data_IF_123058789406
#
_entry.id   IF_123058789406
#
_cell.length_a   1.000
_cell.length_b   1.000
_cell.length_c   1.000
_cell.angle_alpha   90.00
_cell.angle_beta   90.00
_cell.angle_gamma   90.00
#
_symmetry.space_group_name_H-M   'P 1'
#
loop_
_entity.id
_entity.type
_entity.pdbx_description
1 polymer ?
#
# COMPACT_ATOMS: atom_id res chain seq x y z
N UNK A 1 -0.84 -18.84 -2.66
CA UNK A 1 -1.44 -18.30 -0.93
C UNK A 1 -2.69 -17.46 -1.28
N UNK A 2 -3.89 -18.23 -0.71
CA UNK A 2 -4.91 -17.27 -0.77
C UNK A 2 -4.97 -16.21 0.77
N UNK A 3 -5.10 -15.57 0.99
CA UNK A 3 -5.28 -14.26 2.15
C UNK A 3 -6.57 -14.99 2.90
N UNK A 4 -6.54 -15.59 4.10
CA UNK A 4 -7.77 -15.53 4.92
C UNK A 4 -8.25 -14.75 5.45
N UNK A 5 -8.62 -13.68 4.59
CA UNK A 5 -9.72 -12.39 4.95
C UNK A 5 -10.36 -12.21 3.79
N UNK A 6 -11.54 -12.51 4.09
CA UNK A 6 -12.57 -12.38 3.55
C UNK A 6 -13.50 -10.92 4.45
N UNK A 7 -14.21 -10.03 3.36
CA UNK A 7 -14.63 -8.73 3.50
C UNK A 7 -16.32 -9.54 4.56
N UNK A 8 -16.59 -9.55 5.10
CA UNK A 8 -18.04 -9.69 5.93
C UNK A 8 -19.07 -8.88 5.38
N UNK A 9 -18.57 -7.22 6.19
CA UNK A 9 -19.30 -6.14 5.37
C UNK A 9 -18.84 -4.85 5.74
N UNK A 10 -19.15 -4.27 4.51
CA UNK A 10 -18.84 -2.80 4.73
C UNK A 10 -19.78 -1.78 5.06
N UNK A 11 -19.70 -0.94 6.28
CA UNK A 11 -20.48 0.25 6.37
C UNK A 11 -20.29 1.45 6.10
N UNK A 12 -20.66 1.44 4.67
CA UNK A 12 -20.56 3.15 4.17
C UNK A 12 -20.95 4.02 5.19
N UNK A 13 -20.12 5.20 4.54
CA UNK A 13 -20.18 6.70 4.93
C UNK A 13 -21.13 6.94 4.83
N UNK A 14 -21.87 7.91 5.51
CA UNK A 14 -23.53 8.55 4.92
C UNK A 14 -23.10 9.95 4.02
N UNK A 15 -21.74 10.91 3.77
CA UNK A 15 -21.30 11.81 2.83
C UNK A 15 -20.92 11.06 1.90
N UNK A 16 -20.67 11.25 0.62
CA UNK A 16 -20.75 11.08 -0.64
C UNK A 16 -19.10 11.78 -0.81
N UNK A 17 -18.61 11.13 -1.90
CA UNK A 17 -17.00 12.05 -1.95
C UNK A 17 -17.27 11.93 -3.92
N UNK A 18 -16.57 12.92 -4.31
CA UNK A 18 -16.87 12.44 -5.79
C UNK A 18 -15.44 11.86 -6.01
N UNK A 19 -15.46 10.75 -7.12
CA UNK A 19 -14.57 10.34 -7.82
C UNK A 19 -13.56 10.79 -9.31
N UNK A 20 -12.42 11.58 -8.93
CA UNK A 20 -11.34 12.23 -10.34
C UNK A 20 -11.89 11.02 -11.28
N UNK A 21 -11.52 9.49 -10.83
CA UNK A 21 -11.19 8.63 -11.91
C UNK A 21 -12.50 8.34 -12.82
N UNK A 22 -13.92 7.78 -12.15
CA UNK A 22 -15.08 7.79 -12.58
C UNK A 22 -15.96 9.06 -13.50
N UNK A 23 -15.00 10.24 -12.60
CA UNK A 23 -16.21 11.41 -13.77
C UNK A 23 -15.49 12.00 -14.25
N UNK A 24 -13.69 11.68 -14.83
CA UNK A 24 -13.19 11.86 -16.05
C UNK A 24 -13.77 10.44 -17.15
N UNK A 25 -14.01 9.28 -16.43
CA UNK A 25 -14.41 8.67 -17.56
C UNK A 25 -15.72 8.82 -17.68
N UNK A 26 -16.37 9.38 -17.03
CA UNK A 26 -18.05 9.76 -17.28
C UNK A 26 -18.19 10.80 -18.52
N UNK A 27 -17.03 11.70 -18.08
CA UNK A 27 -17.14 12.47 -19.26
C UNK A 27 -16.34 12.42 -20.22
N UNK A 28 -15.58 11.02 -20.35
CA UNK A 28 -15.48 10.82 -21.68
C UNK A 28 -16.22 9.87 -22.78
N UNK A 29 -16.87 9.28 -21.94
CA UNK A 29 -18.28 8.57 -22.41
C UNK A 29 -19.31 9.22 -22.54
N UNK A 30 -19.34 10.88 -22.33
CA UNK A 30 -21.01 11.53 -22.60
C UNK A 30 -21.54 10.92 -21.47
N UNK A 31 -21.68 10.86 -20.30
CA UNK A 31 -22.66 10.25 -19.25
C UNK A 31 -22.59 11.63 -18.43
N UNK A 32 -23.82 11.70 -18.40
CA UNK A 32 -24.03 12.75 -17.34
C UNK A 32 -25.09 12.37 -15.94
N UNK A 33 -25.45 11.29 -16.14
CA UNK A 33 -26.89 10.79 -15.23
C UNK A 33 -26.41 9.56 -15.38
N UNK A 34 -26.29 8.53 -14.06
CA UNK A 34 -25.90 7.21 -13.95
C UNK A 34 -26.09 7.06 -12.79
N UNK A 35 -27.61 6.03 -12.33
CA UNK A 35 -27.79 5.15 -11.12
C UNK A 35 -27.55 3.51 -11.45
N UNK A 36 -26.32 3.22 -10.71
CA UNK A 36 -26.08 2.06 -10.73
C UNK A 36 -25.85 1.17 -9.82
N UNK A 37 -26.15 0.05 -8.98
CA UNK A 37 -26.18 -0.65 -7.67
C UNK A 37 -24.57 -0.55 -7.50
N UNK A 38 -23.52 -1.30 -8.59
CA UNK A 38 -22.25 -1.70 -8.81
C UNK A 38 -21.24 -0.65 -9.38
N UNK A 39 -21.86 0.21 -9.57
CA UNK A 39 -20.83 1.52 -9.90
C UNK A 39 -21.23 2.98 -9.67
N UNK A 40 -20.17 3.49 -9.32
CA UNK A 40 -20.52 5.39 -9.22
C UNK A 40 -21.54 5.63 -9.78
N UNK A 41 -22.12 6.17 -8.77
CA UNK A 41 -23.42 7.23 -9.07
C UNK A 41 -22.99 8.51 -10.15
N UNK A 42 -23.10 8.73 -11.50
CA UNK A 42 -23.02 10.11 -11.74
C UNK A 42 -24.29 10.86 -11.95
N UNK A 43 -24.14 12.15 -11.67
CA UNK A 43 -24.79 13.14 -11.33
C UNK A 43 -24.26 14.37 -12.01
N UNK A 44 -24.66 15.05 -12.48
CA UNK A 44 -23.96 16.26 -13.82
C UNK A 44 -23.00 15.68 -14.13
N UNK A 45 -23.10 14.53 -14.70
CA UNK A 45 -21.48 14.04 -15.03
C UNK A 45 -20.04 14.36 -13.77
N UNK A 46 -20.79 14.40 -12.92
CA UNK A 46 -19.42 14.19 -11.65
C UNK A 46 -19.73 12.88 -11.01
N UNK A 47 -19.07 11.78 -11.07
CA UNK A 47 -19.21 10.70 -10.63
C UNK A 47 -18.90 10.57 -8.74
N UNK A 48 -20.26 10.09 -8.17
CA UNK A 48 -20.27 10.27 -6.63
C UNK A 48 -20.26 8.66 -5.83
N UNK A 49 -19.21 8.83 -4.95
CA UNK A 49 -19.58 7.11 -4.47
C UNK A 49 -19.37 7.24 -3.07
N UNK A 50 -19.89 6.74 -2.06
CA UNK A 50 -20.18 6.16 -0.54
C UNK A 50 -19.23 5.16 -0.38
N UNK A 51 -17.81 5.50 0.18
CA UNK A 51 -16.59 4.50 0.62
C UNK A 51 -16.89 3.94 1.59
N UNK A 52 -16.53 3.05 2.20
CA UNK A 52 -16.42 2.41 3.77
C UNK A 52 -15.56 2.99 4.38
N UNK A 53 -17.01 3.40 5.61
CA UNK A 53 -15.92 3.73 6.65
C UNK A 53 -15.52 2.60 8.03
N UNK A 54 -16.00 1.83 7.69
CA UNK A 54 -15.58 0.90 8.54
C UNK A 54 -16.27 -0.33 7.64
N UNK A 55 -14.60 -1.17 7.28
CA UNK A 55 -14.63 -2.72 7.06
C UNK A 55 -14.57 -3.64 7.97
N UNK A 56 -15.06 -5.17 8.11
CA UNK A 56 -15.03 -5.90 8.68
C UNK A 56 -15.39 -6.94 7.96
N UNK A 57 -13.79 -7.18 8.09
CA UNK A 57 -12.91 -8.61 7.70
C UNK A 57 -13.93 -10.19 8.80
N UNK A 58 -13.22 -11.01 7.70
CA UNK A 58 -13.69 -12.74 8.67
C UNK A 58 -11.91 -12.78 8.66
N UNK A 59 -11.48 -13.03 9.20
CA UNK A 59 -10.18 -14.51 9.34
C UNK A 59 -10.29 -15.68 9.37
N UNK A 60 -10.16 -16.31 8.55
CA UNK A 60 -10.29 -17.61 8.60
C UNK A 60 -9.50 -19.03 9.37
N UNK A 61 -9.87 -18.95 10.30
CA UNK A 61 -8.90 -19.78 11.46
C UNK A 61 -8.38 -21.14 10.95
N UNK A 62 -9.10 -21.82 9.35
CA UNK A 62 -8.57 -22.71 8.98
C UNK A 62 -7.75 -22.71 7.70
N UNK A 63 -7.57 -21.58 7.73
CA UNK A 63 -6.28 -21.07 6.28
C UNK A 63 -7.18 -21.66 4.82
N UNK A 64 -8.60 -22.20 5.23
CA UNK A 64 -9.57 -21.96 3.48
C UNK A 64 -10.31 -21.20 2.93
N UNK A 65 -10.62 -21.33 1.80
CA UNK A 65 -10.86 -20.40 1.74
C UNK A 65 -12.96 -19.67 2.11
N UNK A 66 -13.12 -18.62 1.73
CA UNK A 66 -14.56 -18.19 2.42
C UNK A 66 -15.75 -18.34 2.65
N UNK A 67 -15.84 -19.92 1.37
CA UNK A 67 -16.87 -20.73 1.83
C UNK A 67 -16.79 -21.89 3.10
N UNK A 68 -15.96 -21.83 3.49
CA UNK A 68 -15.61 -23.24 4.64
C UNK A 68 -15.04 -22.99 5.65
N UNK A 69 -15.36 -22.41 6.41
CA UNK A 69 -15.15 -22.44 8.11
C UNK A 69 -15.56 -23.87 8.32
N UNK A 70 -14.82 -24.61 8.54
CA UNK A 70 -15.01 -25.97 9.02
C UNK A 70 -15.53 -26.00 10.28
N UNK A 71 -15.59 -25.00 11.21
CA UNK A 71 -16.16 -25.24 13.06
C UNK A 71 -17.32 -24.56 12.23
N UNK A 72 -17.99 -23.87 11.47
CA UNK A 72 -19.17 -23.57 11.16
C UNK A 72 -19.62 -23.51 9.86
N UNK A 73 -19.99 -24.84 9.19
CA UNK A 73 -20.60 -24.13 7.12
C UNK A 73 -21.64 -23.65 7.21
N UNK A 74 -21.53 -22.73 6.15
CA UNK A 74 -22.91 -22.22 5.52
C UNK A 74 -22.72 -20.30 5.16
N UNK A 75 -23.98 -20.19 5.77
CA UNK A 75 -24.09 -18.76 5.56
C UNK A 75 -23.51 -17.76 7.03
N UNK A 76 -23.29 -18.87 8.27
CA UNK A 76 -23.50 -18.04 9.04
C UNK A 76 -21.58 -17.44 9.36
N UNK A 77 -20.97 -18.11 8.58
CA UNK A 77 -19.35 -17.64 8.90
C UNK A 77 -19.28 -15.88 8.99
N UNK A 78 -20.19 -14.96 8.11
CA UNK A 78 -20.35 -13.76 8.35
C UNK A 78 -20.75 -12.79 10.04
N UNK A 79 -20.92 -14.04 10.45
CA UNK A 79 -21.72 -13.29 11.96
C UNK A 79 -20.30 -13.88 12.74
N UNK A 80 -19.68 -14.57 12.71
CA UNK A 80 -18.70 -15.17 13.96
C UNK A 80 -17.58 -13.93 14.15
N UNK A 81 -18.33 -13.29 15.15
CA UNK A 81 -18.11 -11.76 15.61
C UNK A 81 -16.03 -12.14 15.98
N UNK A 82 -16.22 -13.52 16.88
CA UNK A 82 -14.60 -13.37 17.15
C UNK A 82 -13.82 -13.63 16.34
N UNK A 83 -13.77 -13.55 14.73
CA UNK A 83 -13.11 -14.01 13.65
C UNK A 83 -13.15 -12.52 13.10
N UNK A 84 -14.35 -11.49 13.47
CA UNK A 84 -13.80 -10.62 13.13
C UNK A 84 -12.68 -9.75 12.73
N UNK A 85 -12.23 -8.99 11.68
CA UNK A 85 -10.85 -7.72 11.99
C UNK A 85 -12.11 -6.63 11.52
N UNK A 86 -11.65 -5.73 12.39
CA UNK A 86 -12.48 -4.43 12.13
C UNK A 86 -11.37 -3.59 11.37
N UNK A 87 -11.66 -2.64 10.23
CA UNK A 87 -11.04 -1.67 9.91
C UNK A 87 -11.55 -0.33 10.17
N UNK A 88 -11.43 0.86 10.73
CA UNK A 88 -11.95 1.82 10.54
C UNK A 88 -10.92 2.98 10.11
N UNK A 89 -11.53 3.41 8.97
CA UNK A 89 -10.94 3.93 8.03
C UNK A 89 -10.04 5.83 8.25
N UNK A 90 -11.19 6.09 8.75
CA UNK A 90 -11.16 7.17 9.75
C UNK A 90 -9.82 7.12 10.41
N UNK A 91 -9.76 6.45 11.48
CA UNK A 91 -9.03 6.02 12.54
C UNK A 91 -7.25 5.75 11.29
N UNK A 92 -7.51 4.91 11.07
CA UNK A 92 -6.25 4.43 10.37
C UNK A 92 -5.69 5.77 9.20
N UNK A 93 -6.34 6.57 8.96
CA UNK A 93 -5.89 7.99 8.26
C UNK A 93 -5.05 8.62 9.49
N UNK A 94 -6.22 8.72 10.69
CA UNK A 94 -5.58 9.88 11.77
C UNK A 94 -4.58 9.19 12.09
N UNK A 95 -4.06 7.85 12.24
CA UNK A 95 -3.10 7.31 13.05
C UNK A 95 -2.35 7.52 12.26
N UNK A 96 -2.55 7.00 10.58
CA UNK A 96 -1.02 7.70 9.61
C UNK A 96 -0.58 9.20 9.75
N UNK A 97 -1.56 10.02 9.71
CA UNK A 97 -1.51 11.51 9.74
C UNK A 97 -0.19 11.82 11.12
N UNK A 98 -1.07 11.29 12.21
CA UNK A 98 -0.19 11.81 13.44
C UNK A 98 0.95 10.99 14.06
N UNK A 99 0.68 9.31 13.85
CA UNK A 99 1.63 8.70 14.64
C UNK A 99 2.72 7.89 13.55
N UNK A 100 2.23 7.69 12.31
CA UNK A 100 3.20 6.96 11.62
C UNK A 100 4.70 7.85 11.32
N UNK A 101 5.58 7.38 11.26
CA UNK A 101 6.89 7.85 10.62
C UNK A 101 7.71 6.78 9.57
N UNK A 102 8.06 7.84 8.72
CA UNK A 102 8.79 6.86 7.82
C UNK A 102 9.89 6.57 8.42
N UNK A 103 10.34 5.03 8.10
CA UNK A 103 10.60 4.44 8.54
C UNK A 103 12.79 4.47 7.63
N UNK A 104 12.20 4.92 6.92
CA UNK A 104 13.73 5.77 5.95
C UNK A 104 14.28 6.96 6.93
N UNK A 105 13.56 7.96 6.53
CA UNK A 105 13.71 9.43 7.10
C UNK A 105 13.17 9.92 8.62
N UNK A 106 12.22 8.99 8.70
CA UNK A 106 11.69 9.77 10.28
C UNK A 106 10.40 10.83 10.23
N UNK A 107 10.41 11.06 8.81
CA UNK A 107 9.66 12.38 8.52
C UNK A 107 8.26 12.04 8.68
N UNK A 108 7.16 12.61 8.99
CA UNK A 108 5.54 12.27 8.78
C UNK A 108 5.10 12.31 7.87
N UNK A 109 3.72 11.36 7.88
CA UNK A 109 2.69 11.64 6.64
C UNK A 109 2.05 13.05 6.16
N UNK A 110 2.15 13.24 5.35
CA UNK A 110 1.52 14.44 5.10
C UNK A 110 0.51 14.33 3.75
N UNK A 111 -0.43 15.38 3.41
CA UNK A 111 -1.41 15.02 2.30
C UNK A 111 -1.03 14.88 0.88
N UNK A 112 0.73 15.52 0.74
CA UNK A 112 1.12 15.23 -0.80
C UNK A 112 2.19 14.38 -0.81
N UNK A 113 2.44 13.99 0.36
CA UNK A 113 3.45 12.97 0.64
C UNK A 113 3.05 11.51 1.77
N UNK A 114 2.82 10.92 1.58
CA UNK A 114 1.87 10.03 2.53
C UNK A 114 2.83 9.19 2.87
N UNK A 115 3.05 8.57 4.20
CA UNK A 115 3.95 7.34 4.71
C UNK A 115 2.74 5.98 4.46
N UNK A 116 2.83 5.52 3.46
CA UNK A 116 1.97 4.67 3.05
C UNK A 116 2.55 2.96 2.24
N UNK A 117 3.56 3.11 2.02
CA UNK A 117 4.30 1.90 0.95
C UNK A 117 5.06 0.75 2.22
N UNK A 118 4.63 0.04 1.97
CA UNK A 118 5.55 -1.09 3.19
C UNK A 118 6.10 -1.93 2.08
N UNK A 119 7.58 -2.48 2.64
CA UNK A 119 7.98 -4.19 1.81
C UNK A 119 7.54 -4.89 2.74
N UNK A 120 6.69 -5.35 3.79
CA UNK A 120 6.45 -6.27 4.11
C UNK A 120 4.85 -6.41 4.44
N UNK A 121 4.64 -7.91 3.42
CA UNK A 121 2.74 -7.83 3.77
C UNK A 121 2.23 -8.64 4.68
N UNK A 122 3.32 -9.08 5.85
CA UNK A 122 2.99 -9.81 6.96
C UNK A 122 3.62 -9.28 8.30
N UNK A 123 4.10 -7.99 8.30
CA UNK A 123 4.53 -7.36 9.64
C UNK A 123 3.74 -7.48 10.48
N UNK A 124 4.34 -7.49 12.21
CA UNK A 124 3.42 -7.64 13.39
C UNK A 124 2.30 -6.21 13.22
N UNK A 125 1.07 -6.48 13.75
CA UNK A 125 0.41 -5.17 13.99
C UNK A 125 0.74 -4.52 14.96
N UNK A 126 1.36 -3.17 14.87
CA UNK A 126 1.55 -2.56 16.03
C UNK A 126 -0.04 -1.85 16.43
N UNK A 127 -0.53 -1.64 17.91
CA UNK A 127 -1.13 -1.40 18.67
C UNK A 127 -1.97 0.19 18.02
N UNK A 128 -3.15 0.46 18.44
CA UNK A 128 -3.62 1.78 17.52
C UNK A 128 -3.29 2.98 17.95
N UNK A 129 -2.50 2.80 19.10
CA UNK A 129 -1.67 4.39 19.62
C UNK A 129 -0.32 4.52 19.45
N UNK A 130 0.45 3.46 18.43
CA UNK A 130 1.41 3.01 17.78
C UNK A 130 1.69 3.52 16.66
N UNK A 131 2.39 4.13 15.96
CA UNK A 131 2.90 4.04 14.46
C UNK A 131 2.83 3.36 14.18
N UNK A 132 2.36 2.83 12.75
CA UNK A 132 2.43 1.33 11.81
C UNK A 132 4.33 1.79 11.73
N UNK A 133 5.09 0.54 12.15
CA UNK A 133 6.48 0.05 11.27
C UNK A 133 6.76 -0.33 10.00
N UNK A 134 7.58 -0.17 9.41
CA UNK A 134 8.01 -0.25 8.03
C UNK A 134 7.24 0.33 7.34
N UNK A 135 6.41 1.20 7.42
CA UNK A 135 6.27 1.88 6.26
C UNK A 135 7.33 3.39 6.19
N UNK A 136 7.00 3.67 4.48
CA UNK A 136 7.52 4.55 3.65
C UNK A 136 6.82 5.74 3.20
N UNK A 137 7.68 6.76 2.63
CA UNK A 137 7.09 7.29 1.61
C UNK A 137 7.61 6.52 0.23
N UNK A 138 6.83 7.36 -1.00
CA UNK A 138 6.99 6.67 -1.80
C UNK A 138 8.59 6.88 -2.36
N UNK A 139 9.42 8.09 -2.08
CA UNK A 139 10.84 8.26 -2.66
C UNK A 139 11.87 7.57 -1.96
N UNK A 140 11.44 7.14 -0.08
CA UNK A 140 11.86 6.83 0.53
C UNK A 140 12.16 4.96 0.42
N UNK A 141 11.26 4.62 0.11
CA UNK A 141 10.89 3.28 -0.36
C UNK A 141 11.83 3.22 -1.62
N UNK A 142 11.84 3.29 -2.39
CA UNK A 142 12.48 3.62 -3.90
C UNK A 142 14.41 3.45 -3.15
N UNK A 143 15.09 4.67 -2.25
CA UNK A 143 15.60 4.30 -2.29
C UNK A 143 16.58 3.73 -1.22
N UNK A 144 15.76 3.34 -0.27
CA UNK A 144 15.71 1.98 0.60
C UNK A 144 15.98 0.81 -0.38
N UNK A 145 15.20 -0.02 -0.87
CA UNK A 145 15.36 -0.75 -1.85
C UNK A 145 16.78 -0.48 -2.91
N UNK A 146 17.14 0.89 -3.57
CA UNK A 146 18.52 0.75 -4.03
C UNK A 146 19.61 0.39 -3.12
N UNK A 147 19.31 1.14 -2.03
CA UNK A 147 20.67 0.31 -0.96
C UNK A 147 20.59 -1.03 -0.64
N UNK A 148 19.45 -1.70 -0.90
CA UNK A 148 19.77 -2.89 -0.46
C UNK A 148 19.80 -3.70 -2.21
N UNK A 149 19.72 -2.76 -3.20
CA UNK A 149 20.03 -3.46 -4.24
C UNK A 149 21.19 -3.68 -5.14
N UNK A 150 22.04 -4.64 -5.57
CA UNK A 150 23.59 -4.65 -6.24
C UNK A 150 23.67 -4.37 -7.12
N UNK A 151 24.53 -2.79 -7.42
CA UNK A 151 24.93 -2.31 -8.94
C UNK A 151 26.21 -2.71 -9.18
N UNK A 152 26.68 -4.22 -8.68
CA UNK A 152 28.10 -5.14 -9.20
C UNK A 152 27.99 -4.54 -10.92
N UNK A 153 28.95 -4.36 -11.42
CA UNK A 153 29.15 -4.64 -13.05
C UNK A 153 28.75 -6.53 -13.70
N UNK A 154 29.82 -7.32 -12.88
CA UNK A 154 29.77 -8.59 -12.87
C UNK A 154 29.17 -9.46 -11.26
N UNK A 155 28.37 -9.09 -11.08
CA UNK A 155 27.54 -10.43 -9.66
C UNK A 155 28.26 -11.51 -9.36
N UNK A 156 29.16 -11.88 -8.73
CA UNK A 156 29.32 -13.08 -8.10
C UNK A 156 27.91 -13.20 -7.57
N UNK A 157 27.58 -14.82 -7.80
CA UNK A 157 25.95 -15.54 -7.11
C UNK A 157 27.04 -16.38 -6.21
N UNK A 158 26.57 -16.94 -4.64
CA UNK A 158 27.20 -17.35 -3.77
C UNK A 158 26.96 -18.98 -3.80
N UNK A 159 26.32 -19.06 -4.62
CA UNK A 159 25.37 -20.89 -4.72
C UNK A 159 24.61 -20.86 -4.17
N UNK A 160 24.24 -20.33 -2.72
CA UNK A 160 23.60 -20.68 -1.25
C UNK A 160 22.08 -19.87 -1.26
N UNK A 161 21.99 -18.79 -1.43
CA UNK A 161 20.93 -17.94 -1.79
C UNK A 161 20.50 -17.42 -3.08
N UNK A 162 19.37 -17.29 -3.23
CA UNK A 162 18.72 -16.86 -4.67
C UNK A 162 18.76 -15.94 -4.52
N UNK A 163 19.67 -15.17 -4.93
CA UNK A 163 19.84 -13.59 -5.97
C UNK A 163 20.80 -12.88 -4.96
N UNK A 164 21.98 -13.24 -4.08
CA UNK A 164 22.75 -12.42 -3.35
C UNK A 164 23.99 -12.01 -3.98
N UNK A 165 24.72 -11.22 -3.75
CA UNK A 165 25.74 -11.26 -4.60
C UNK A 165 26.91 -11.25 -3.60
N UNK A 166 27.77 -12.04 -3.70
CA UNK A 166 28.57 -12.72 -3.05
C UNK A 166 29.56 -11.43 -3.14
N UNK A 167 30.11 -10.27 -3.56
CA UNK A 167 31.34 -9.52 -3.67
C UNK A 167 30.09 -8.15 -3.17
N UNK A 168 28.97 -8.29 -2.50
CA UNK A 168 29.17 -6.76 -1.67
C UNK A 168 27.75 -7.23 -0.80
N UNK A 169 26.70 -8.44 -1.27
CA UNK A 169 25.91 -9.07 -0.30
C UNK A 169 24.60 -8.21 -0.21
N UNK A 170 24.55 -7.40 -0.73
CA UNK A 170 23.00 -7.17 -1.56
C UNK A 170 22.43 -7.77 -2.54
N UNK A 171 21.25 -7.59 -2.79
CA UNK A 171 20.17 -8.57 -3.59
C UNK A 171 20.29 -7.73 -5.30
N UNK A 172 19.91 -9.01 -6.01
CA UNK A 172 20.20 -8.78 -7.71
C UNK A 172 18.83 -8.15 -7.75
N UNK A 173 18.36 -7.28 -8.58
CA UNK A 173 17.11 -6.95 -9.04
C UNK A 173 16.65 -7.44 -10.22
N UNK A 174 15.55 -8.42 -10.31
CA UNK A 174 15.34 -8.98 -11.70
C UNK A 174 15.15 -7.91 -12.61
N UNK A 175 15.45 -8.40 -13.93
CA UNK A 175 15.17 -7.69 -15.22
C UNK A 175 16.69 -6.73 -15.31
N UNK A 176 17.59 -7.04 -14.92
CA UNK A 176 18.61 -5.75 -15.07
C UNK A 176 18.60 -5.46 -16.47
N UNK A 177 18.66 -3.93 -16.44
CA UNK A 177 18.99 -2.78 -17.44
C UNK A 177 20.15 -2.23 -16.53
N UNK A 178 21.24 -1.61 -17.96
CA UNK A 178 22.08 -0.77 -17.14
C UNK A 178 21.56 0.64 -16.63
N UNK A 179 20.59 0.79 -16.95
CA UNK A 179 19.34 1.91 -17.01
C UNK A 179 18.98 2.10 -15.67
N UNK A 180 18.77 0.85 -15.24
CA UNK A 180 18.10 0.37 -13.74
C UNK A 180 19.26 0.76 -12.84
N UNK A 181 20.51 0.07 -13.16
CA UNK A 181 21.71 0.19 -12.44
C UNK A 181 22.56 1.31 -11.86
N UNK A 182 21.92 2.63 -12.67
CA UNK A 182 22.52 3.80 -13.11
C UNK A 182 21.62 4.31 -12.00
N UNK A 183 20.13 4.40 -12.16
CA UNK A 183 19.15 4.92 -11.10
C UNK A 183 19.74 4.13 -9.90
N UNK A 184 19.95 3.25 -9.86
CA UNK A 184 20.18 2.92 -8.10
C UNK A 184 21.39 3.11 -7.82
N UNK A 185 22.61 3.45 -8.56
CA UNK A 185 23.86 3.82 -8.21
C UNK A 185 23.39 5.45 -7.77
N UNK A 186 22.82 6.53 -8.47
CA UNK A 186 22.00 7.49 -8.08
C UNK A 186 21.54 7.90 -6.80
N UNK A 187 20.94 6.67 -6.68
CA UNK A 187 19.81 6.80 -5.30
C UNK A 187 20.80 6.34 -3.91
N UNK A 188 21.61 5.27 -4.33
CA UNK A 188 22.13 4.68 -3.36
C UNK A 188 23.72 6.20 -2.71
N UNK A 189 23.61 7.15 -3.42
CA UNK A 189 24.35 8.27 -2.88
C UNK A 189 24.13 8.78 -1.86
N UNK A 190 22.63 9.06 -1.88
CA UNK A 190 21.63 9.57 -1.04
C UNK A 190 21.99 8.83 0.98
N UNK A 191 22.60 9.55 1.53
CA UNK A 191 23.17 9.04 2.58
C UNK A 191 21.56 8.49 3.43
N UNK A 192 21.71 7.30 3.84
CA UNK A 192 20.93 6.54 5.17
C UNK A 192 19.97 7.86 5.52
N UNK A 193 18.41 7.51 5.81
CA UNK A 193 18.18 8.69 6.61
C UNK A 193 17.72 9.81 5.73
N UNK A 194 18.49 10.58 4.54
CA UNK A 194 18.43 11.28 3.87
C UNK A 194 17.02 11.54 2.75
N UNK A 195 16.77 12.46 2.22
CA UNK A 195 15.80 12.10 1.20
C UNK A 195 16.23 13.29 -0.11
N UNK A 196 16.03 12.86 -1.07
CA UNK A 196 15.55 14.14 -2.37
C UNK A 196 14.74 14.93 -1.70
N UNK A 197 14.64 16.01 -1.03
CA UNK A 197 13.25 16.93 -1.28
C UNK A 197 13.76 17.83 -2.58
N UNK A 198 12.67 17.82 -2.78
CA UNK A 198 11.69 18.64 -4.06
C UNK A 198 12.06 20.08 -4.38
N UNK A 199 12.92 20.87 -3.20
CA UNK A 199 13.40 21.86 -3.75
C UNK A 199 14.55 22.12 -4.26
N UNK A 200 15.27 20.77 -4.69
CA UNK A 200 16.59 20.85 -5.49
C UNK A 200 16.77 20.13 -6.64
N UNK A 201 15.33 20.09 -6.76
CA UNK A 201 15.00 19.57 -8.84
C UNK A 201 14.21 21.15 -9.40
N UNK A 202 14.54 22.31 -9.30
CA UNK A 202 14.39 23.34 -9.99
C UNK A 202 15.82 23.43 -10.20
N UNK A 203 16.31 23.01 -11.65
CA UNK A 203 17.04 24.36 -12.13
C UNK A 203 16.16 25.51 -12.85
N UNK A 204 16.75 26.09 -11.93
CA UNK A 204 16.36 27.43 -12.47
C UNK A 204 16.16 27.89 -14.08
N UNK A 205 15.09 27.98 -14.26
CA UNK A 205 14.09 28.24 -16.08
C UNK A 205 14.25 29.69 -15.93
#
# INVERSE_FOLDING_TARGET
MHDPLTVAFEIRRPWPRVDAYSTRQAARNSVRWQMRRHHPTVIAGRAIRWPSLITVWHRDPSGYDSTTCPIYPGRSWRFHVHHWRVQVHPLQHWRRLLLTRCTWCGGRSIKSDQTNISHSWDGPRARWWQGEKGLFHRDCSSIERAHSTCVCKSPALDGRSYGQCEACDRFRPFGITEANILCARDLQQIPPGGRRTSAEEAPDA
#
